data_IF_261026876133
#
_entry.id   IF_261026876133
#
_cell.length_a   1.000
_cell.length_b   1.000
_cell.length_c   1.000
_cell.angle_alpha   90.00
_cell.angle_beta   90.00
_cell.angle_gamma   90.00
#
_symmetry.space_group_name_H-M   'P 1'
#
loop_
_entity.id
_entity.type
_entity.pdbx_description
1 polymer ?
#
# COMPACT_ATOMS: atom_id res chain seq x y z
N UNK A 1 0.58 12.53 10.07
CA UNK A 1 2.02 11.16 10.14
C UNK A 1 1.00 9.69 10.06
N UNK A 2 1.68 9.29 9.31
CA UNK A 2 1.37 8.16 8.66
C UNK A 2 2.15 6.63 9.35
N UNK A 3 1.86 5.37 9.23
CA UNK A 3 2.63 4.42 9.66
C UNK A 3 2.51 3.19 9.03
N UNK A 4 3.49 2.35 8.73
CA UNK A 4 3.33 0.97 8.26
C UNK A 4 3.77 -0.08 9.37
N UNK A 5 3.13 -1.31 8.96
CA UNK A 5 3.60 -2.31 9.79
C UNK A 5 3.30 -3.35 9.29
N UNK A 6 3.69 -4.17 8.96
CA UNK A 6 3.99 -5.80 8.56
C UNK A 6 3.91 -7.41 9.23
N UNK A 7 2.86 -7.89 8.22
CA UNK A 7 2.47 -8.89 8.78
C UNK A 7 3.09 -10.22 7.95
N UNK A 8 3.95 -11.58 7.53
CA UNK A 8 3.87 -12.14 6.75
C UNK A 8 3.42 -13.68 7.36
N UNK A 9 2.59 -13.67 6.14
CA UNK A 9 2.01 -15.31 6.79
C UNK A 9 2.19 -16.17 5.42
N UNK A 10 2.93 -17.02 4.62
CA UNK A 10 2.93 -17.80 3.89
C UNK A 10 3.60 -16.71 2.48
N UNK A 11 2.90 -16.73 1.55
CA UNK A 11 3.29 -15.84 0.57
C UNK A 11 2.48 -14.55 0.32
N UNK A 12 2.14 -14.30 1.72
CA UNK A 12 1.18 -12.92 1.87
C UNK A 12 2.02 -12.17 2.45
N UNK A 13 2.34 -10.69 2.41
CA UNK A 13 2.18 -10.02 3.04
C UNK A 13 1.51 -9.20 3.24
N UNK A 14 0.89 -8.66 4.36
CA UNK A 14 -0.20 -7.45 4.65
C UNK A 14 0.84 -6.88 5.33
N UNK A 15 0.51 -5.48 4.67
CA UNK A 15 1.19 -3.79 5.08
C UNK A 15 -0.16 -3.36 5.70
N UNK A 16 -0.35 -2.73 7.05
CA UNK A 16 -1.26 -2.34 8.03
C UNK A 16 -0.76 -0.69 7.91
N UNK A 17 -1.60 0.40 6.75
CA UNK A 17 -1.08 1.76 7.20
C UNK A 17 -2.22 2.05 8.12
N UNK A 18 -1.71 3.30 8.47
CA UNK A 18 -2.70 3.82 9.61
C UNK A 18 -2.00 5.60 10.06
N UNK A 19 -2.54 6.38 9.85
CA UNK A 19 -2.73 7.93 10.46
C UNK A 19 -3.21 8.61 9.19
N UNK A 20 -2.39 9.54 8.90
CA UNK A 20 -2.82 10.73 7.67
C UNK A 20 -2.06 10.91 6.68
N UNK A 21 -2.40 10.10 5.61
CA UNK A 21 -1.67 9.92 4.12
C UNK A 21 -1.67 11.36 3.44
N UNK A 22 -0.37 12.41 3.85
CA UNK A 22 -0.65 13.22 2.87
C UNK A 22 0.83 13.30 1.89
N UNK A 23 0.83 14.08 1.17
CA UNK A 23 2.47 14.18 0.30
C UNK A 23 3.99 13.33 1.07
N UNK A 24 4.23 14.23 2.35
CA UNK A 24 5.07 13.55 3.04
C UNK A 24 5.10 12.53 3.04
N UNK A 25 3.97 11.87 4.37
CA UNK A 25 3.93 10.79 4.80
C UNK A 25 3.76 9.58 3.28
N UNK A 26 2.92 9.90 2.09
CA UNK A 26 3.25 8.98 0.87
C UNK A 26 4.73 9.11 0.81
N UNK A 27 5.55 9.99 0.91
CA UNK A 27 7.14 9.46 0.51
C UNK A 27 7.46 8.53 1.49
N UNK A 28 7.18 8.33 2.77
CA UNK A 28 7.91 7.39 3.32
C UNK A 28 7.05 6.33 3.88
N UNK A 29 6.13 6.17 3.23
CA UNK A 29 5.53 5.06 2.91
C UNK A 29 6.18 4.27 1.77
N UNK A 30 6.05 5.00 0.89
CA UNK A 30 6.65 4.63 -0.60
C UNK A 30 8.16 3.51 -0.26
N UNK A 31 8.85 4.25 0.13
CA UNK A 31 10.12 3.76 0.56
C UNK A 31 10.22 2.52 1.35
N UNK A 32 9.54 2.31 2.21
CA UNK A 32 9.06 1.43 3.19
C UNK A 32 8.61 0.20 2.79
N UNK A 33 7.28 0.65 1.81
CA UNK A 33 6.45 -0.62 1.01
C UNK A 33 7.27 -1.46 -0.56
N UNK A 34 8.16 0.24 -0.89
CA UNK A 34 9.51 -0.86 -1.94
C UNK A 34 10.33 -1.70 -1.26
N UNK A 35 11.18 -1.05 -0.25
CA UNK A 35 11.68 -2.09 0.62
C UNK A 35 11.14 -3.58 0.60
N UNK A 36 10.08 -3.54 1.15
CA UNK A 36 9.14 -4.55 1.45
C UNK A 36 8.93 -5.58 0.47
N UNK A 37 8.85 -5.09 -0.70
CA UNK A 37 8.32 -5.96 -1.63
C UNK A 37 9.82 -6.34 -2.63
N UNK A 38 11.03 -5.55 -2.56
CA UNK A 38 12.15 -5.97 -2.82
C UNK A 38 12.83 -7.30 -2.17
N UNK A 39 12.46 -6.86 -1.03
CA UNK A 39 13.34 -7.77 0.08
C UNK A 39 12.32 -9.38 0.12
N UNK A 40 11.06 -9.10 0.57
CA UNK A 40 10.67 -10.43 0.70
C UNK A 40 10.05 -11.21 -0.99
N UNK A 41 9.54 -9.91 -1.59
CA UNK A 41 9.18 -10.48 -3.11
C UNK A 41 7.92 -11.25 -2.87
N UNK A 42 6.79 -10.80 -2.13
CA UNK A 42 5.60 -11.71 -1.47
C UNK A 42 4.71 -12.66 -3.02
N UNK A 43 3.94 -12.90 -3.21
CA UNK A 43 3.29 -13.57 -4.18
C UNK A 43 1.87 -12.34 -4.46
N UNK A 44 1.38 -12.19 -3.01
CA UNK A 44 0.47 -11.22 -2.56
C UNK A 44 0.84 -10.31 -1.84
N UNK A 45 0.63 -8.91 -2.07
CA UNK A 45 0.84 -7.48 -1.15
C UNK A 45 -0.69 -7.49 -0.85
N UNK A 46 -1.24 -7.29 0.69
CA UNK A 46 -2.45 -6.54 0.92
C UNK A 46 -1.87 -5.67 1.40
N UNK A 47 -2.56 -4.19 1.10
CA UNK A 47 -2.24 -3.29 1.72
C UNK A 47 -3.90 -2.83 2.58
N UNK A 48 -3.96 -3.06 4.15
CA UNK A 48 -4.60 -2.62 4.17
C UNK A 48 -4.77 -0.98 5.32
N UNK A 49 -6.02 -0.60 4.87
CA UNK A 49 -6.06 0.80 4.97
C UNK A 49 -7.54 1.25 6.25
N UNK A 50 -7.53 0.52 7.04
CA UNK A 50 -8.25 0.14 8.37
C UNK A 50 -8.09 1.27 9.59
N UNK A 51 -7.00 1.78 9.14
CA UNK A 51 -5.83 2.73 10.34
C UNK A 51 -5.87 3.81 9.60
N UNK A 52 -6.27 4.23 8.45
CA UNK A 52 -6.10 5.26 7.72
C UNK A 52 -7.28 6.50 8.14
N UNK A 53 -7.55 7.35 8.82
CA UNK A 53 -8.71 8.60 9.04
C UNK A 53 -8.08 9.54 8.10
N UNK A 54 -7.20 9.74 7.46
CA UNK A 54 -7.04 11.19 5.88
C UNK A 54 -6.39 10.36 5.20
N UNK A 55 -6.74 10.68 3.58
CA UNK A 55 -5.93 10.29 2.78
C UNK A 55 -6.29 11.65 1.71
N UNK A 56 -5.35 12.33 1.48
CA UNK A 56 -5.36 12.45 0.02
C UNK A 56 -4.99 12.63 -1.58
N UNK A 57 -5.06 13.28 -2.61
CA UNK A 57 -4.67 12.42 -3.48
C UNK A 57 -2.72 12.07 -3.69
N UNK A 58 -2.28 12.19 -2.50
CA UNK A 58 -0.65 11.71 -2.79
C UNK A 58 -0.96 9.84 -2.99
N UNK A 59 -2.05 9.90 -1.41
CA UNK A 59 -2.42 8.12 -1.43
C UNK A 59 -2.61 7.65 -2.74
N UNK A 60 -3.64 8.16 -3.69
CA UNK A 60 -4.10 7.82 -4.79
C UNK A 60 -2.51 7.26 -5.57
N UNK A 61 -1.44 8.64 -5.67
CA UNK A 61 -0.49 7.81 -5.98
C UNK A 61 0.61 7.06 -5.88
N UNK A 62 0.49 6.92 -4.10
CA UNK A 62 1.08 5.74 -3.36
C UNK A 62 0.53 4.39 -4.38
N UNK A 63 -0.47 4.01 -4.10
CA UNK A 63 -1.11 3.00 -4.66
C UNK A 63 -0.47 2.31 -5.81
N UNK A 64 -1.13 3.55 -6.95
CA UNK A 64 -1.03 3.58 -8.60
C UNK A 64 0.76 3.09 -8.39
N UNK A 65 1.85 3.79 -7.82
CA UNK A 65 3.45 3.42 -7.94
C UNK A 65 3.35 2.22 -7.82
N UNK A 66 2.85 1.39 -6.27
CA UNK A 66 2.85 0.23 -5.57
C UNK A 66 2.14 -0.73 -6.66
N UNK A 67 1.60 -0.45 -7.75
CA UNK A 67 1.05 -1.32 -8.03
C UNK A 67 1.62 -1.46 -9.40
N UNK A 68 2.33 -0.68 -10.01
CA UNK A 68 3.50 -0.89 -11.18
C UNK A 68 4.65 -1.70 -10.24
N UNK A 69 5.00 -1.19 -9.32
CA UNK A 69 6.48 -2.24 -8.86
C UNK A 69 5.57 -3.91 -8.82
N UNK A 70 4.79 -3.50 -8.05
CA UNK A 70 4.21 -5.33 -7.64
C UNK A 70 4.32 -6.04 -9.46
N UNK A 71 3.79 -5.15 -10.06
CA UNK A 71 3.76 -6.19 -11.39
C UNK A 71 4.69 -6.43 -12.43
N UNK A 72 5.90 -5.55 -12.08
CA UNK A 72 7.21 -5.87 -12.73
C UNK A 72 7.67 -6.89 -11.37
N UNK A 73 7.81 -6.95 -10.52
CA UNK A 73 8.19 -8.09 -9.77
C UNK A 73 7.43 -9.22 -9.24
N UNK A 74 6.12 -9.51 -10.10
CA UNK A 74 5.33 -10.57 -10.31
C UNK A 74 4.60 -10.48 -8.95
N UNK A 75 4.51 -9.82 -8.25
CA UNK A 75 3.44 -9.71 -7.06
C UNK A 75 2.00 -9.18 -7.27
N UNK A 76 0.88 -10.01 -6.77
CA UNK A 76 -0.16 -9.80 -6.64
C UNK A 76 -0.47 -8.54 -5.56
N UNK A 77 -0.98 -7.12 -6.28
CA UNK A 77 -1.34 -6.43 -5.29
C UNK A 77 -3.08 -6.13 -5.03
N UNK A 78 -3.05 -6.14 -3.65
CA UNK A 78 -4.66 -6.32 -3.29
C UNK A 78 -5.12 -5.51 -1.90
N UNK A 79 -6.00 -4.62 -2.28
CA UNK A 79 -6.11 -3.58 -0.72
C UNK A 79 -7.50 -4.75 0.05
N UNK A 80 -7.15 -3.89 1.56
CA UNK A 80 -8.23 -4.18 2.12
C UNK A 80 -8.97 -2.84 3.13
N UNK A 81 -9.77 -2.92 3.27
CA UNK A 81 -10.69 -1.64 3.95
C UNK A 81 -10.39 -0.57 3.50
N UNK A 82 -10.31 0.03 1.77
CA UNK A 82 -10.08 0.81 1.41
C UNK A 82 -11.13 2.12 1.21
N UNK A 83 -10.61 2.83 1.46
CA UNK A 83 -12.01 4.00 1.28
C UNK A 83 -12.64 4.20 -0.01
N UNK A 84 -13.55 4.66 0.27
CA UNK A 84 -14.76 4.49 -0.51
C UNK A 84 -13.97 5.30 -2.24
N UNK A 85 -13.35 6.19 -2.17
CA UNK A 85 -12.56 7.14 -3.03
C UNK A 85 -11.66 6.12 -3.89
N UNK A 86 -10.93 5.32 -3.22
CA UNK A 86 -9.96 4.59 -3.84
C UNK A 86 -10.64 3.40 -4.77
N UNK A 87 -11.81 3.08 -4.70
CA UNK A 87 -12.72 2.20 -4.51
C UNK A 87 -12.62 2.53 -6.05
N UNK A 88 -13.60 3.23 -6.32
CA UNK A 88 -13.47 4.27 -7.59
C UNK A 88 -12.50 4.61 -8.65
N UNK A 89 -11.43 5.12 -7.96
CA UNK A 89 -10.48 5.03 -8.74
C UNK A 89 -9.70 3.74 -9.30
N UNK A 90 -9.82 2.76 -8.58
CA UNK A 90 -8.81 1.25 -8.92
C UNK A 90 -9.50 0.48 -9.49
N UNK A 91 -10.63 0.75 -10.13
CA UNK A 91 -11.90 -0.08 -10.82
C UNK A 91 -11.66 -0.15 -12.16
N UNK A 92 -10.69 0.53 -12.61
CA UNK A 92 -9.84 0.53 -13.76
C UNK A 92 -9.57 -0.75 -14.61
#
# INVERSE_FOLDING_TARGET
>A
MATVTFSAADDLLYAYLAGEIDHDAAQNLRIQLDDALLNRTPRTLVLDFGGVGFMDSSGIGLILGRQRCARVLGTTLRLQHAPAQLQKVLRL
#
